data_IF_139410566052
#
_entry.id   IF_139410566052
#
_cell.length_a   1.000
_cell.length_b   1.000
_cell.length_c   1.000
_cell.angle_alpha   90.00
_cell.angle_beta   90.00
_cell.angle_gamma   90.00
#
_symmetry.space_group_name_H-M   'P 1'
#
loop_
_entity.id
_entity.type
_entity.pdbx_description
1 polymer ?
#
# COMPACT_ATOMS: atom_id res chain seq x y z
N UNK A 1 69.36 -15.58 24.04
CA UNK A 1 68.17 -14.87 23.22
C UNK A 1 66.75 -15.58 23.57
N UNK A 2 66.15 -15.11 24.36
CA UNK A 2 64.96 -15.82 24.98
C UNK A 2 64.05 -14.49 24.70
N UNK A 3 63.54 -15.02 23.26
CA UNK A 3 62.36 -13.96 23.23
C UNK A 3 61.17 -14.54 22.61
N UNK A 4 61.24 -15.89 22.21
CA UNK A 4 59.74 -16.71 21.96
C UNK A 4 58.51 -16.71 23.85
N UNK A 5 59.46 -17.31 24.88
CA UNK A 5 58.53 -17.39 25.69
C UNK A 5 57.81 -15.94 26.49
N UNK A 6 58.03 -14.77 25.88
CA UNK A 6 57.31 -13.59 26.20
C UNK A 6 55.90 -13.38 25.60
N UNK A 7 56.47 -13.82 24.11
CA UNK A 7 55.69 -13.95 22.93
C UNK A 7 54.13 -14.85 23.52
N UNK A 8 54.16 -16.22 24.03
CA UNK A 8 53.14 -16.91 24.45
C UNK A 8 52.42 -16.75 25.41
N UNK A 9 53.13 -15.85 26.17
CA UNK A 9 52.16 -15.19 27.53
C UNK A 9 51.30 -14.03 27.31
N UNK A 10 51.29 -13.50 25.90
CA UNK A 10 50.88 -12.55 25.52
C UNK A 10 49.57 -13.27 24.66
N UNK A 11 49.90 -13.96 24.38
CA UNK A 11 48.95 -14.54 23.10
C UNK A 11 47.83 -15.01 23.99
N UNK A 12 47.96 -15.95 24.97
CA UNK A 12 46.85 -16.87 26.31
C UNK A 12 46.04 -15.58 26.68
N UNK A 13 47.02 -14.61 27.48
CA UNK A 13 46.38 -13.54 28.14
C UNK A 13 45.10 -12.88 27.24
N UNK A 14 45.73 -12.43 26.49
CA UNK A 14 44.59 -11.61 25.13
C UNK A 14 43.30 -12.78 24.65
N UNK A 15 43.96 -13.97 24.63
CA UNK A 15 42.54 -15.05 24.39
C UNK A 15 41.89 -15.39 25.57
N UNK A 16 42.49 -15.29 26.71
CA UNK A 16 41.72 -15.51 28.15
C UNK A 16 40.28 -14.41 28.19
N UNK A 17 41.26 -13.12 27.84
CA UNK A 17 40.35 -11.91 27.96
C UNK A 17 39.03 -11.43 27.03
N UNK A 18 39.39 -12.28 25.54
CA UNK A 18 38.14 -12.29 24.46
C UNK A 18 37.01 -13.80 25.19
N UNK A 19 37.57 -14.87 25.55
CA UNK A 19 36.48 -15.89 26.06
C UNK A 19 35.44 -15.25 27.33
N UNK A 20 37.02 -14.68 28.36
CA UNK A 20 36.08 -13.79 29.11
C UNK A 20 34.69 -12.81 28.80
N UNK A 21 35.14 -11.88 27.19
CA UNK A 21 34.38 -11.18 26.73
C UNK A 21 33.07 -11.71 26.37
N UNK A 22 33.47 -12.82 25.71
CA UNK A 22 32.00 -13.72 25.32
C UNK A 22 31.47 -14.61 25.57
N UNK A 23 31.99 -15.17 27.03
CA UNK A 23 30.85 -15.68 28.09
C UNK A 23 29.90 -14.90 28.85
N UNK A 24 28.88 -15.03 27.67
CA UNK A 24 27.34 -14.44 27.82
C UNK A 24 26.33 -15.27 28.18
N UNK A 25 27.06 -16.69 28.83
CA UNK A 25 25.96 -17.73 28.98
C UNK A 25 24.94 -17.43 29.17
N UNK A 26 24.49 -16.63 29.81
CA UNK A 26 23.41 -16.44 30.92
C UNK A 26 22.09 -15.55 29.95
N UNK A 27 22.51 -15.29 29.10
CA UNK A 27 21.92 -14.63 27.94
C UNK A 27 21.58 -15.16 26.68
N UNK A 28 22.02 -16.73 26.23
CA UNK A 28 21.82 -16.79 25.00
C UNK A 28 20.91 -17.77 25.43
N UNK A 29 19.83 -17.79 25.75
CA UNK A 29 18.40 -18.45 26.10
C UNK A 29 17.32 -16.99 25.95
N UNK A 30 17.76 -15.76 26.15
CA UNK A 30 16.95 -15.00 25.81
C UNK A 30 16.97 -14.76 24.29
N UNK A 31 18.02 -14.17 24.28
CA UNK A 31 18.65 -14.20 22.90
C UNK A 31 17.73 -15.04 21.47
N UNK A 32 18.00 -16.71 22.32
CA UNK A 32 17.26 -17.52 21.42
C UNK A 32 15.55 -17.42 21.48
N UNK A 33 15.01 -16.99 22.61
CA UNK A 33 13.17 -16.51 22.40
C UNK A 33 13.21 -15.70 21.83
N UNK A 34 13.36 -14.71 21.82
CA UNK A 34 13.58 -13.59 21.13
C UNK A 34 13.69 -13.43 19.63
N UNK A 35 14.55 -14.67 19.37
CA UNK A 35 14.92 -14.71 18.27
C UNK A 35 13.61 -15.37 17.77
N UNK A 36 13.77 -16.22 18.25
CA UNK A 36 12.04 -17.53 17.99
C UNK A 36 10.77 -16.61 17.82
N UNK A 37 10.93 -15.72 18.68
CA UNK A 37 9.36 -14.45 18.47
C UNK A 37 9.58 -13.64 17.03
N UNK A 38 10.87 -13.18 16.73
CA UNK A 38 10.91 -12.23 15.34
C UNK A 38 11.09 -13.43 14.34
N UNK A 39 10.95 -14.50 14.56
CA UNK A 39 11.25 -15.40 13.42
C UNK A 39 9.81 -15.75 12.80
N UNK A 40 9.16 -16.32 13.93
CA UNK A 40 7.14 -16.28 13.81
C UNK A 40 6.63 -15.02 13.37
N UNK A 41 6.97 -13.37 13.76
CA UNK A 41 6.59 -12.75 13.51
C UNK A 41 6.84 -12.50 11.84
N UNK A 42 7.74 -12.68 11.22
CA UNK A 42 8.78 -12.22 9.96
C UNK A 42 7.45 -13.80 9.14
N UNK A 43 7.81 -14.91 9.65
CA UNK A 43 6.90 -15.74 9.04
C UNK A 43 5.06 -15.72 8.76
N UNK A 44 4.78 -14.72 10.16
CA UNK A 44 3.58 -14.35 9.35
C UNK A 44 3.11 -13.62 8.78
N UNK A 45 3.80 -12.36 8.96
CA UNK A 45 3.75 -11.04 8.63
C UNK A 45 4.14 -10.84 6.63
N UNK A 46 5.09 -11.41 6.29
CA UNK A 46 5.87 -11.60 5.50
C UNK A 46 4.63 -12.50 4.33
N UNK A 47 3.77 -13.34 4.19
CA UNK A 47 2.85 -13.83 3.82
C UNK A 47 1.44 -13.15 3.29
N UNK A 48 1.21 -12.62 4.60
CA UNK A 48 0.29 -11.20 4.75
C UNK A 48 0.12 -10.40 3.71
N UNK A 49 1.65 -9.53 3.94
CA UNK A 49 2.48 -8.47 2.31
C UNK A 49 2.26 -9.41 1.44
N UNK A 50 3.01 -10.15 0.89
CA UNK A 50 2.63 -10.84 -0.29
C UNK A 50 1.45 -11.12 -0.47
N UNK A 51 0.02 -11.55 0.04
CA UNK A 51 -1.31 -12.27 -0.26
C UNK A 51 -1.55 -10.35 -1.26
N UNK A 52 -1.85 -9.43 0.07
CA UNK A 52 -2.61 -8.33 -0.03
C UNK A 52 -1.47 -7.57 -1.36
N UNK A 53 -0.29 -8.11 -1.70
CA UNK A 53 0.45 -6.97 -2.76
C UNK A 53 -0.02 -7.81 -4.39
N UNK A 54 -0.90 -8.61 -4.21
CA UNK A 54 -2.08 -8.68 -5.48
C UNK A 54 -2.47 -7.48 -5.80
N UNK A 55 -2.89 -6.16 -4.77
CA UNK A 55 -3.29 -4.95 -5.08
C UNK A 55 -2.31 -4.33 -5.67
N UNK A 56 -2.13 -3.79 -6.92
CA UNK A 56 -1.24 -2.70 -7.47
C UNK A 56 -0.58 -1.60 -7.30
N UNK A 57 -0.72 -1.33 -5.87
CA UNK A 57 -0.24 0.30 -5.16
C UNK A 57 0.89 -0.07 -4.35
N UNK A 58 2.16 0.82 -4.53
CA UNK A 58 3.06 1.28 -3.40
C UNK A 58 4.24 0.58 -4.34
N UNK A 59 4.83 1.48 -4.88
CA UNK A 59 6.53 1.01 -5.22
C UNK A 59 6.98 -0.29 -4.78
N UNK A 60 6.90 -1.24 -5.45
CA UNK A 60 7.24 -2.65 -5.19
C UNK A 60 8.43 -3.06 -4.21
N UNK A 61 9.62 -1.71 -4.76
CA UNK A 61 10.91 -1.82 -4.31
C UNK A 61 11.31 -1.50 -3.07
N UNK A 62 10.71 -1.01 -2.19
CA UNK A 62 10.83 -0.94 -0.46
C UNK A 62 10.96 -1.63 -0.01
N UNK A 63 10.03 -2.53 0.01
CA UNK A 63 9.20 -3.60 1.44
C UNK A 63 9.85 -5.29 0.93
N UNK A 64 10.87 -5.51 -0.26
CA UNK A 64 11.29 -6.29 -0.20
C UNK A 64 12.50 -6.29 0.21
N UNK A 65 12.84 -5.10 0.43
CA UNK A 65 14.47 -4.61 1.28
C UNK A 65 14.28 -5.08 3.05
N UNK A 66 13.27 -4.49 3.21
CA UNK A 66 12.40 -4.50 4.50
C UNK A 66 12.49 -5.77 5.27
N UNK A 67 11.52 -6.34 4.16
CA UNK A 67 11.46 -8.27 4.54
C UNK A 67 12.98 -8.66 5.06
N UNK A 68 14.09 -8.54 3.76
CA UNK A 68 15.17 -9.07 3.59
C UNK A 68 16.00 -8.55 4.71
N UNK A 69 15.64 -7.22 5.15
CA UNK A 69 16.33 -6.46 6.51
C UNK A 69 15.39 -7.52 7.80
N UNK A 70 14.45 -7.92 7.93
CA UNK A 70 14.24 -8.27 9.02
C UNK A 70 14.74 -9.64 8.51
N UNK A 71 14.65 -10.64 7.93
CA UNK A 71 15.40 -12.02 7.60
C UNK A 71 16.79 -11.61 8.59
N UNK A 72 17.61 -10.83 7.77
CA UNK A 72 19.20 -10.74 8.04
C UNK A 72 19.19 -10.79 9.75
N UNK A 73 18.01 -9.42 10.30
CA UNK A 73 18.76 -8.93 11.92
C UNK A 73 17.98 -10.57 12.39
N UNK A 74 17.00 -11.45 12.07
CA UNK A 74 16.34 -12.66 12.31
C UNK A 74 17.72 -13.74 12.54
N UNK A 75 18.62 -13.62 11.49
CA UNK A 75 19.60 -14.57 10.97
C UNK A 75 20.89 -14.66 12.30
N UNK A 76 21.03 -12.72 12.23
CA UNK A 76 21.88 -12.38 13.13
C UNK A 76 22.06 -12.79 14.74
N UNK A 77 20.51 -12.38 15.37
CA UNK A 77 20.10 -12.72 16.45
C UNK A 77 20.39 -13.95 16.83
N UNK A 78 19.76 -15.01 15.61
CA UNK A 78 20.23 -16.18 15.77
C UNK A 78 21.69 -16.79 15.85
N UNK A 79 22.74 -16.07 15.49
CA UNK A 79 23.81 -16.54 15.47
C UNK A 79 24.57 -15.45 17.04
N UNK A 80 23.98 -14.69 17.23
CA UNK A 80 24.28 -14.11 17.94
C UNK A 80 24.11 -15.19 19.58
N UNK A 81 22.78 -15.99 19.46
CA UNK A 81 22.36 -16.97 20.14
C UNK A 81 22.99 -18.22 20.68
N UNK A 82 23.42 -18.65 19.63
CA UNK A 82 24.49 -19.04 19.27
C UNK A 82 25.86 -19.30 19.90
N UNK A 83 26.47 -18.28 18.87
CA UNK A 83 27.51 -18.08 20.00
C UNK A 83 27.63 -17.90 21.80
N UNK A 84 26.45 -17.27 21.78
CA UNK A 84 26.45 -17.32 23.79
C UNK A 84 25.64 -18.22 24.16
N UNK A 85 25.87 -19.50 24.01
CA UNK A 85 25.11 -21.00 24.13
C UNK A 85 26.96 -21.63 24.14
N UNK A 86 27.58 -21.82 25.91
CA UNK A 86 28.80 -22.53 25.67
C UNK A 86 28.18 -24.44 24.96
N UNK A 87 29.65 -24.42 24.44
CA UNK A 87 29.20 -26.13 24.14
C UNK A 87 28.50 -25.73 22.59
N UNK A 88 27.52 -24.95 21.85
CA UNK A 88 26.74 -25.34 20.85
C UNK A 88 27.86 -25.02 19.88
N UNK A 89 28.81 -24.18 19.60
CA UNK A 89 29.23 -24.14 18.76
C UNK A 89 30.81 -24.48 18.78
N UNK A 90 31.27 -25.08 18.20
CA UNK A 90 32.80 -25.52 18.09
C UNK A 90 33.78 -24.05 17.35
N UNK A 91 35.13 -24.37 18.06
CA UNK A 91 36.15 -23.16 18.04
C UNK A 91 36.13 -22.89 16.79
N UNK A 92 36.50 -23.60 15.60
CA UNK A 92 36.38 -23.82 14.43
C UNK A 92 35.51 -23.31 13.35
N UNK A 93 34.09 -23.01 13.98
CA UNK A 93 32.99 -22.38 13.13
C UNK A 93 32.46 -21.30 13.71
N UNK A 94 33.31 -21.24 15.01
CA UNK A 94 32.63 -19.20 15.81
C UNK A 94 33.45 -17.97 14.92
N UNK A 95 34.86 -17.98 14.12
CA UNK A 95 35.09 -16.95 12.88
C UNK A 95 34.26 -17.17 11.96
N UNK A 96 33.70 -17.81 11.54
CA UNK A 96 32.44 -17.83 10.27
C UNK A 96 31.24 -17.97 11.11
N UNK A 97 31.13 -17.45 11.79
CA UNK A 97 29.55 -17.42 12.77
C UNK A 97 29.61 -15.69 12.40
N UNK A 98 30.94 -15.44 12.83
CA UNK A 98 30.88 -13.99 13.07
C UNK A 98 31.22 -13.21 11.88
N UNK A 99 31.69 -13.38 10.98
CA UNK A 99 31.80 -13.21 9.66
C UNK A 99 30.13 -12.70 8.56
N UNK A 100 29.37 -14.00 9.15
CA UNK A 100 28.22 -14.07 8.72
C UNK A 100 26.98 -12.73 9.58
N UNK A 101 27.82 -12.91 10.99
CA UNK A 101 27.02 -11.53 11.90
C UNK A 101 27.15 -10.21 11.37
N UNK A 102 28.44 -10.00 10.48
CA UNK A 102 28.90 -8.57 10.44
C UNK A 102 28.48 -8.67 8.46
N UNK A 103 27.96 -9.24 7.78
CA UNK A 103 27.16 -9.30 6.75
C UNK A 103 26.05 -9.10 7.01
N UNK A 104 25.61 -9.83 8.32
CA UNK A 104 23.69 -9.46 8.20
C UNK A 104 23.70 -7.74 8.58
N UNK A 105 24.78 -7.55 9.44
CA UNK A 105 24.18 -6.16 10.34
C UNK A 105 24.94 -5.33 8.71
N UNK A 106 25.49 -5.56 7.81
CA UNK A 106 26.26 -4.78 6.69
C UNK A 106 24.94 -4.49 5.79
N UNK A 107 24.20 -5.37 5.47
CA UNK A 107 23.11 -5.86 4.72
C UNK A 107 21.74 -4.91 5.02
N UNK A 108 21.87 -4.50 6.44
CA UNK A 108 21.59 -4.00 7.36
C UNK A 108 21.22 -2.48 7.15
N UNK A 109 22.19 -2.27 6.78
CA UNK A 109 22.98 -0.55 6.59
C UNK A 109 22.63 -0.70 5.09
N UNK A 110 23.32 -1.80 4.11
CA UNK A 110 23.44 -1.22 2.66
C UNK A 110 22.10 -1.35 1.60
N UNK A 111 20.99 -2.03 2.59
CA UNK A 111 19.77 -2.47 1.98
C UNK A 111 18.65 -0.81 1.97
N UNK A 112 19.19 -0.13 2.99
CA UNK A 112 18.75 1.01 2.52
C UNK A 112 19.17 2.27 1.31
N UNK A 113 18.77 1.91 0.61
CA UNK A 113 18.75 2.96 -0.66
C UNK A 113 18.65 4.41 -0.62
N UNK A 114 18.97 5.17 -0.56
CA UNK A 114 17.97 6.46 -0.43
C UNK A 114 16.48 6.56 -0.32
N UNK A 115 15.74 7.01 0.11
CA UNK A 115 14.61 6.72 0.07
C UNK A 115 13.62 7.52 -0.85
N UNK A 116 13.05 7.65 -1.44
CA UNK A 116 12.25 8.56 -2.32
C UNK A 116 11.42 9.23 -1.44
N UNK A 117 11.03 10.51 -1.56
CA UNK A 117 10.65 11.96 -0.86
C UNK A 117 9.06 11.60 0.28
N UNK A 118 8.62 9.92 0.35
CA UNK A 118 7.82 9.58 1.08
C UNK A 118 8.01 10.08 2.57
N UNK A 119 7.92 10.83 3.20
CA UNK A 119 7.95 11.34 4.54
C UNK A 119 7.87 10.11 5.27
N UNK A 120 6.61 9.30 5.20
CA UNK A 120 6.56 7.99 6.48
C UNK A 120 7.84 6.76 6.45
N UNK A 121 8.10 6.50 4.66
CA UNK A 121 9.02 5.71 4.72
C UNK A 121 10.68 5.94 5.28
N UNK A 122 10.65 7.51 4.91
CA UNK A 122 11.99 8.63 5.75
C UNK A 122 11.28 8.34 7.05
N UNK A 123 10.37 8.44 7.89
CA UNK A 123 10.09 8.00 9.31
C UNK A 123 10.98 7.03 9.62
N UNK A 124 10.72 5.86 8.92
CA UNK A 124 10.96 4.69 9.42
C UNK A 124 12.80 4.63 9.18
N UNK A 125 12.86 4.97 8.26
CA UNK A 125 14.13 4.65 8.28
C UNK A 125 14.76 5.36 9.37
N UNK A 126 14.55 6.01 9.70
CA UNK A 126 15.15 7.31 10.80
C UNK A 126 15.22 6.24 11.60
N UNK A 127 13.97 5.86 12.40
CA UNK A 127 13.44 5.48 13.67
C UNK A 127 14.65 3.68 13.58
N UNK A 128 14.30 3.36 12.33
CA UNK A 128 15.13 2.10 12.22
C UNK A 128 16.83 2.37 12.48
N UNK A 129 17.34 3.53 11.84
CA UNK A 129 18.72 3.79 11.87
C UNK A 129 19.39 4.17 13.54
N UNK A 130 18.38 5.10 13.94
CA UNK A 130 18.97 5.38 15.43
C UNK A 130 18.74 4.27 16.59
N UNK A 131 17.94 3.23 16.34
CA UNK A 131 17.66 2.15 17.04
C UNK A 131 18.36 1.18 16.70
N UNK A 132 18.96 1.21 15.65
CA UNK A 132 20.43 0.34 14.99
C UNK A 132 21.27 0.97 15.93
N UNK A 133 21.53 2.12 15.75
CA UNK A 133 22.68 2.72 15.76
C UNK A 133 22.90 2.91 17.94
N UNK A 134 22.09 3.40 18.59
CA UNK A 134 21.56 3.02 19.75
C UNK A 134 21.91 2.05 20.64
N UNK A 135 21.56 0.63 19.97
CA UNK A 135 22.27 -0.18 20.15
C UNK A 135 23.24 -0.62 20.21
N UNK A 136 23.94 -0.34 18.76
CA UNK A 136 25.68 -0.09 19.25
C UNK A 136 26.29 -0.07 19.93
N UNK A 137 26.04 1.61 20.43
CA UNK A 137 26.52 2.32 20.87
C UNK A 137 26.53 1.84 22.26
N UNK A 138 25.30 1.48 22.93
CA UNK A 138 24.95 1.36 24.19
C UNK A 138 26.11 -0.21 24.58
N UNK A 139 26.29 -1.11 23.58
CA UNK A 139 26.96 -2.33 23.59
C UNK A 139 28.45 -2.08 23.48
N UNK A 140 29.34 -0.83 22.92
CA UNK A 140 30.38 -0.13 22.91
C UNK A 140 30.39 0.56 24.53
N UNK A 141 29.37 1.38 24.76
CA UNK A 141 29.85 1.99 25.97
C UNK A 141 30.16 0.98 27.29
N UNK A 142 29.32 0.05 27.41
CA UNK A 142 29.09 -1.25 28.10
C UNK A 142 30.71 -2.08 28.28
N UNK A 143 31.20 -1.90 26.89
CA UNK A 143 32.83 -2.75 26.80
C UNK A 143 33.90 -1.63 27.44
N UNK A 144 33.17 -0.67 27.09
CA UNK A 144 34.14 0.95 28.00
C UNK A 144 34.51 0.46 29.41
N UNK A 145 33.39 0.34 30.38
CA UNK A 145 33.23 0.37 31.36
C UNK A 145 34.26 -0.99 32.15
N UNK A 146 34.48 -2.08 31.31
CA UNK A 146 35.46 -2.87 32.29
C UNK A 146 34.14 -3.81 33.60
N UNK A 147 33.56 -3.00 34.14
CA UNK A 147 32.75 -4.08 34.86
C UNK A 147 31.64 -5.36 34.16
N UNK A 148 32.05 -6.18 34.65
CA UNK A 148 30.96 -6.95 34.13
C UNK A 148 29.69 -7.20 34.06
N UNK A 149 28.68 -6.78 35.29
CA UNK A 149 27.17 -6.33 35.51
C UNK A 149 27.07 -5.20 34.35
N UNK A 150 27.86 -4.29 34.07
CA UNK A 150 27.59 -3.22 33.04
C UNK A 150 28.10 -3.51 31.43
N UNK A 151 28.59 -4.51 31.74
CA UNK A 151 28.48 -5.07 29.85
C UNK A 151 27.13 -6.42 30.17
N UNK A 152 27.03 -6.91 31.21
CA UNK A 152 25.79 -7.74 30.62
C UNK A 152 24.34 -6.63 30.67
N UNK A 153 24.05 -5.93 31.51
CA UNK A 153 23.41 -4.85 31.40
C UNK A 153 23.18 -4.46 30.23
N UNK A 154 24.20 -3.88 29.43
CA UNK A 154 24.46 -3.15 27.90
C UNK A 154 23.86 -4.22 27.02
N UNK A 155 24.32 -5.75 26.81
CA UNK A 155 24.06 -6.14 26.20
C UNK A 155 22.40 -6.54 26.16
N UNK A 156 21.74 -7.17 27.06
CA UNK A 156 20.13 -7.15 27.42
C UNK A 156 19.73 -5.61 26.88
N UNK A 157 19.96 -4.76 27.15
CA UNK A 157 19.71 -3.45 26.52
C UNK A 157 19.73 -3.49 24.98
N UNK A 158 20.71 -3.74 23.76
CA UNK A 158 20.89 -4.08 23.16
C UNK A 158 20.31 -4.72 22.56
N UNK A 159 20.39 -6.19 22.73
CA UNK A 159 19.00 -6.93 22.16
C UNK A 159 17.61 -6.80 21.98
N UNK A 160 17.25 -5.96 23.33
CA UNK A 160 16.36 -5.33 23.19
C UNK A 160 15.74 -4.49 22.17
N UNK A 161 16.69 -3.64 21.97
CA UNK A 161 16.72 -2.45 20.80
C UNK A 161 16.43 -3.25 19.57
N UNK A 162 17.56 -4.29 19.59
CA UNK A 162 17.46 -5.04 17.85
C UNK A 162 16.12 -5.64 17.65
N UNK A 163 15.46 -6.31 18.58
CA UNK A 163 14.04 -6.51 18.89
C UNK A 163 13.33 -5.94 18.21
N UNK A 164 13.27 -4.93 19.09
CA UNK A 164 12.24 -3.66 18.57
C UNK A 164 12.14 -3.24 16.97
N UNK A 165 13.67 -2.99 16.76
CA UNK A 165 13.92 -2.49 15.74
C UNK A 165 13.19 -3.44 14.29
N UNK A 166 13.23 -4.74 14.15
CA UNK A 166 12.11 -5.56 13.57
C UNK A 166 10.95 -5.17 13.80
N UNK A 167 10.16 -5.32 14.91
CA UNK A 167 9.14 -4.73 15.39
C UNK A 167 8.45 -3.49 14.83
N UNK A 168 9.02 -2.48 14.99
CA UNK A 168 8.94 -1.35 14.03
C UNK A 168 8.87 -1.76 12.79
N UNK A 169 9.63 -2.38 12.43
CA UNK A 169 9.62 -2.85 10.69
C UNK A 169 8.33 -3.72 10.00
N UNK A 170 7.87 -4.35 11.17
CA UNK A 170 7.09 -5.20 11.02
C UNK A 170 5.53 -4.27 11.37
N UNK A 171 5.36 -4.07 12.39
CA UNK A 171 4.56 -3.43 13.42
C UNK A 171 3.44 -1.66 12.31
N UNK A 172 4.40 -0.91 12.16
CA UNK A 172 4.21 -0.03 11.09
C UNK A 172 3.72 -0.08 9.46
N UNK A 173 4.00 -1.22 9.22
CA UNK A 173 3.68 -1.53 7.89
C UNK A 173 1.99 -2.61 7.92
N UNK A 174 2.15 -3.09 8.83
CA UNK A 174 1.19 -3.57 9.31
C UNK A 174 0.22 -3.03 9.39
N UNK A 175 -0.33 -2.05 10.56
CA UNK A 175 -1.12 -1.12 11.37
C UNK A 175 -1.37 -0.13 9.72
N UNK A 176 -0.78 0.35 8.73
CA UNK A 176 -1.23 0.73 7.95
C UNK A 176 -2.09 -0.01 6.97
N UNK A 177 -1.53 -1.37 7.00
CA UNK A 177 -2.51 -2.41 6.05
C UNK A 177 -3.83 -2.37 6.50
N UNK A 178 -4.29 -1.88 8.07
CA UNK A 178 -5.19 -2.65 8.99
C UNK A 178 -5.74 -1.36 8.81
N UNK A 179 -5.46 0.13 9.18
CA UNK A 179 -6.36 1.31 8.76
C UNK A 179 -6.43 2.05 7.51
N UNK A 180 -5.84 1.03 6.01
CA UNK A 180 -6.52 1.32 4.78
C UNK A 180 -7.66 0.56 4.74
N UNK A 181 -7.99 -0.57 5.30
CA UNK A 181 -9.13 -1.25 5.33
C UNK A 181 -10.41 -0.34 5.54
N UNK A 182 -10.13 0.53 6.63
CA UNK A 182 -11.46 0.84 6.96
C UNK A 182 -11.86 2.13 5.79
N UNK A 183 -10.71 2.75 4.88
CA UNK A 183 -11.14 3.96 4.30
C UNK A 183 -11.69 3.64 2.77
N UNK A 184 -11.84 1.93 2.83
CA UNK A 184 -12.21 1.30 1.61
C UNK A 184 -13.43 0.56 1.80
N UNK A 185 -14.39 0.31 3.50
CA UNK A 185 -15.26 -0.17 3.98
C UNK A 185 -16.48 1.20 3.65
N UNK A 186 -15.65 2.28 3.60
CA UNK A 186 -16.66 3.18 3.22
C UNK A 186 -17.32 3.27 1.45
N UNK A 187 -16.34 3.09 0.69
CA UNK A 187 -16.97 3.20 -0.71
C UNK A 187 -17.96 1.49 -1.02
N UNK A 188 -17.70 0.45 0.24
CA UNK A 188 -18.76 -0.72 -0.35
C UNK A 188 -20.10 -0.25 0.26
N UNK A 189 -19.86 0.13 1.38
CA UNK A 189 -21.27 0.89 2.55
C UNK A 189 -22.28 1.75 1.38
N UNK A 190 -21.46 2.20 0.38
CA UNK A 190 -22.42 3.06 -0.52
C UNK A 190 -22.95 2.22 -1.86
N UNK A 191 -22.06 1.36 -2.27
CA UNK A 191 -22.51 0.14 -3.19
C UNK A 191 -24.17 -0.41 -3.10
N UNK A 192 -24.21 -0.55 -1.69
CA UNK A 192 -25.28 -0.92 -1.28
C UNK A 192 -26.54 -0.12 -1.47
N UNK A 193 -26.45 0.95 -1.55
CA UNK A 193 -27.35 1.89 -1.55
C UNK A 193 -27.98 2.10 -3.02
N UNK A 194 -27.24 2.39 -3.34
CA UNK A 194 -27.48 2.39 -5.01
C UNK A 194 -28.19 0.98 -5.96
N UNK A 195 -27.62 -0.31 -5.30
CA UNK A 195 -28.81 -1.44 -5.86
C UNK A 195 -29.67 -1.52 -5.24
N UNK A 196 -30.27 -1.02 -4.36
CA UNK A 196 -31.51 -0.84 -3.04
C UNK A 196 -32.63 0.11 -4.16
N UNK A 197 -32.10 1.38 -5.25
CA UNK A 197 -32.59 2.41 -5.27
C UNK A 197 -33.77 2.11 -7.00
N UNK A 198 -32.80 0.95 -7.60
CA UNK A 198 -32.99 0.59 -9.23
C UNK A 198 -34.22 -0.40 -9.18
N UNK A 199 -34.82 -0.79 -7.84
CA UNK A 199 -36.30 -1.51 -7.81
C UNK A 199 -37.52 -0.89 -7.37
N UNK A 200 -37.63 0.13 -7.02
CA UNK A 200 -38.53 1.57 -6.48
C UNK A 200 -39.65 1.98 -7.20
N UNK A 201 -39.87 2.12 -8.04
CA UNK A 201 -40.73 2.44 -9.06
C UNK A 201 -41.70 1.93 -9.96
N UNK A 202 -42.53 1.48 -9.57
CA UNK A 202 -44.22 0.67 -10.70
C UNK A 202 -44.53 1.16 -9.89
N UNK A 203 -45.86 1.93 -10.09
CA UNK A 203 -47.48 2.15 -10.38
C UNK A 203 -47.73 1.70 -9.00
N UNK A 204 -49.62 2.63 -8.85
CA UNK A 204 -50.29 2.23 -8.53
C UNK A 204 -51.23 1.29 -9.46
N UNK A 205 -52.08 0.42 -8.98
CA UNK A 205 -53.09 -0.34 -9.75
C UNK A 205 -53.75 -0.95 -8.58
N UNK A 206 -54.90 -0.56 -8.03
CA UNK A 206 -56.49 -1.09 -7.45
C UNK A 206 -56.71 -1.61 -8.30
N UNK A 207 -57.62 -2.63 -7.67
CA UNK A 207 -58.47 -3.83 -8.30
C UNK A 207 -57.80 -5.30 -8.14
N UNK A 208 -58.12 -6.69 -7.85
CA UNK A 208 -58.68 -7.71 -7.55
C UNK A 208 -59.03 -8.52 -8.89
N UNK A 209 -58.50 -9.74 -9.10
CA UNK A 209 -59.10 -10.81 -7.89
C UNK A 209 -58.60 -11.92 -8.60
N UNK A 210 -58.16 -13.25 -7.77
CA UNK A 210 -58.54 -14.17 -7.39
C UNK A 210 -57.82 -15.71 -8.62
N UNK A 211 -57.03 -16.40 -7.93
CA UNK A 211 -57.17 -17.68 -8.46
C UNK A 211 -55.77 -18.29 -9.17
N UNK A 212 -55.10 -18.97 -8.28
CA UNK A 212 -54.60 -20.27 -8.36
C UNK A 212 -53.48 -20.84 -9.36
N UNK A 213 -52.38 -22.05 -8.30
CA UNK A 213 -51.48 -22.32 -8.69
C UNK A 213 -51.50 -23.40 -9.78
N UNK A 214 -50.32 -23.97 -10.40
CA UNK A 214 -50.04 -25.26 -10.34
C UNK A 214 -48.40 -25.59 -11.23
N UNK A 215 -47.94 -26.86 -11.03
CA UNK A 215 -46.58 -26.96 -11.63
C UNK A 215 -47.00 -27.51 -12.96
N UNK A 216 -46.36 -27.43 -13.83
CA UNK A 216 -45.51 -28.76 -14.38
C UNK A 216 -44.36 -29.08 -15.67
N UNK A 217 -43.61 -28.81 -15.34
CA UNK A 217 -42.72 -30.17 -16.30
C UNK A 217 -42.18 -29.63 -18.08
N UNK A 218 -41.32 -30.08 -18.17
CA UNK A 218 -40.70 -30.88 -19.29
C UNK A 218 -40.69 -30.50 -21.01
N UNK A 219 -39.51 -30.63 -21.96
CA UNK A 219 -39.55 -31.37 -23.00
C UNK A 219 -37.68 -31.50 -23.17
N UNK A 220 -37.20 -32.46 -22.61
CA UNK A 220 -36.04 -32.39 -24.01
C UNK A 220 -36.67 -33.36 -24.83
N UNK A 221 -35.62 -32.79 -25.84
CA UNK A 221 -35.81 -33.64 -27.52
C UNK A 221 -34.12 -33.55 -27.36
N UNK A 222 -33.45 -34.95 -27.12
CA UNK A 222 -31.99 -34.75 -27.93
C UNK A 222 -32.52 -35.40 -29.62
N UNK A 223 -31.32 -35.35 -30.30
CA UNK A 223 -31.46 -35.93 -31.63
C UNK A 223 -30.49 -35.61 -32.37
N UNK A 224 -29.61 -36.85 -32.50
CA UNK A 224 -28.06 -36.82 -33.30
C UNK A 224 -28.67 -37.08 -34.70
N UNK A 225 -27.73 -36.74 -35.72
CA UNK A 225 -27.84 -36.51 -36.84
C UNK A 225 -25.86 -35.90 -37.46
N UNK A 226 -26.15 -36.58 -38.31
CA UNK A 226 -24.38 -37.16 -38.37
C UNK A 226 -23.97 -36.35 -39.94
N UNK A 227 -22.65 -35.91 -40.03
CA UNK A 227 -21.84 -35.66 -41.02
C UNK A 227 -22.81 -35.47 -42.48
N UNK A 228 -22.26 -34.11 -43.05
CA UNK A 228 -22.12 -33.73 -44.19
C UNK A 228 -21.61 -32.70 -44.80
N UNK A 229 -20.36 -32.07 -45.90
CA UNK A 229 -19.81 -31.13 -46.45
C UNK A 229 -21.26 -30.22 -46.71
N UNK A 230 -21.01 -28.59 -46.81
CA UNK A 230 -21.06 -27.81 -47.83
C UNK A 230 -21.28 -26.46 -47.39
N UNK A 231 -20.58 -25.67 -47.83
CA UNK A 231 -21.09 -24.17 -47.80
C UNK A 231 -22.38 -23.77 -48.41
N UNK A 232 -22.70 -22.44 -46.99
CA UNK A 232 -23.51 -21.70 -46.85
C UNK A 232 -22.95 -20.36 -45.85
N UNK A 233 -23.43 -19.44 -46.27
CA UNK A 233 -22.77 -18.06 -46.00
C UNK A 233 -23.45 -17.80 -44.35
N UNK A 234 -23.04 -17.53 -43.32
CA UNK A 234 -23.53 -16.56 -42.21
C UNK A 234 -21.96 -16.17 -42.35
N UNK A 235 -22.28 -14.35 -42.58
CA UNK A 235 -21.17 -13.15 -41.41
C UNK A 235 -22.25 -12.76 -41.14
N UNK A 236 -22.36 -13.23 -39.31
CA UNK A 236 -22.68 -12.49 -38.61
C UNK A 236 -22.17 -12.90 -37.69
N UNK A 237 -21.00 -12.06 -37.21
CA UNK A 237 -20.02 -12.44 -35.76
C UNK A 237 -18.69 -11.24 -36.45
N UNK A 238 -19.14 -9.82 -37.12
CA UNK A 238 -18.28 -9.08 -37.35
C UNK A 238 -18.91 -7.40 -36.86
N UNK A 239 -19.79 -7.27 -36.03
CA UNK A 239 -20.56 -5.76 -35.48
C UNK A 239 -20.02 -5.57 -34.41
N UNK A 240 -18.50 -5.55 -34.29
CA UNK A 240 -18.24 -5.19 -32.76
C UNK A 240 -16.75 -4.70 -33.42
N UNK A 241 -16.23 -4.63 -34.61
CA UNK A 241 -15.34 -4.23 -35.16
C UNK A 241 -15.71 -3.25 -35.57
N UNK A 242 -15.24 -1.83 -34.79
CA UNK A 242 -15.02 -0.17 -34.90
C UNK A 242 -15.57 0.55 -34.16
N UNK A 243 -16.23 0.54 -33.22
CA UNK A 243 -15.94 1.06 -32.00
C UNK A 243 -14.99 1.19 -31.74
N UNK A 244 -14.68 2.71 -31.50
CA UNK A 244 -13.60 3.09 -30.93
C UNK A 244 -13.40 3.52 -29.10
N UNK A 245 -13.15 2.38 -28.92
CA UNK A 245 -12.65 1.88 -27.82
C UNK A 245 -12.25 3.22 -26.94
N UNK A 246 -12.84 4.27 -26.26
CA UNK A 246 -13.12 5.15 -25.79
C UNK A 246 -12.50 5.15 -23.76
N UNK A 247 -11.83 6.13 -23.54
CA UNK A 247 -12.02 6.28 -22.00
C UNK A 247 -12.91 6.25 -21.18
N UNK A 248 -14.11 6.98 -21.66
CA UNK A 248 -15.64 6.53 -21.21
C UNK A 248 -16.01 5.47 -21.58
N UNK A 249 -15.57 4.98 -22.37
CA UNK A 249 -16.55 3.35 -21.91
C UNK A 249 -15.82 2.48 -21.34
N UNK A 250 -14.62 2.15 -21.30
CA UNK A 250 -13.57 1.97 -20.26
C UNK A 250 -14.13 1.84 -18.65
N UNK A 251 -14.37 3.18 -18.06
CA UNK A 251 -14.86 3.69 -17.07
C UNK A 251 -16.16 3.13 -16.53
N UNK A 252 -17.15 2.80 -18.23
CA UNK A 252 -18.03 2.45 -17.59
C UNK A 252 -18.70 0.93 -17.59
N UNK A 253 -17.39 0.26 -18.13
CA UNK A 253 -17.46 -1.25 -18.42
C UNK A 253 -16.82 -1.58 -17.04
N UNK A 254 -17.07 -2.63 -16.19
CA UNK A 254 -16.77 -3.13 -15.18
C UNK A 254 -15.61 -3.95 -15.97
N UNK A 255 -15.68 -5.03 -16.61
CA UNK A 255 -14.50 -5.64 -17.49
C UNK A 255 -13.56 -5.18 -17.90
N UNK A 256 -13.35 -3.95 -18.96
CA UNK A 256 -12.61 -3.30 -19.71
C UNK A 256 -12.06 -2.50 -18.58
N UNK A 257 -12.95 -1.79 -17.27
CA UNK A 257 -12.22 -1.44 -16.44
C UNK A 257 -10.91 -2.62 -15.67
N UNK A 258 -11.23 -3.31 -14.92
CA UNK A 258 -10.20 -4.07 -14.53
C UNK A 258 -9.04 -4.53 -15.63
N UNK A 259 -9.60 -5.14 -16.58
CA UNK A 259 -8.03 -5.29 -17.75
C UNK A 259 -7.19 -4.58 -18.04
N UNK A 260 -7.95 -2.92 -17.98
CA UNK A 260 -7.00 -1.47 -18.61
C UNK A 260 -6.34 -1.24 -16.86
N UNK A 261 -7.09 -1.48 -16.10
CA UNK A 261 -5.87 -1.63 -14.67
C UNK A 261 -4.94 -2.14 -14.36
N UNK A 262 -5.01 -3.29 -14.91
CA UNK A 262 -3.87 -4.58 -14.64
C UNK A 262 -3.16 -3.89 -15.42
N UNK A 263 -3.39 -3.49 -16.96
CA UNK A 263 -2.29 -3.34 -17.88
C UNK A 263 -1.55 -2.23 -17.65
N UNK A 264 -2.37 -0.93 -16.84
CA UNK A 264 -1.54 0.34 -16.54
C UNK A 264 -0.86 -0.04 -15.12
N UNK A 265 -1.37 -1.02 -14.07
CA UNK A 265 -0.54 -1.29 -12.90
C UNK A 265 1.06 -1.85 -13.66
N UNK A 266 1.37 -2.89 -14.55
CA UNK A 266 2.51 -3.36 -14.85
C UNK A 266 3.44 -1.88 -15.74
N UNK A 267 2.42 -1.25 -16.17
CA UNK A 267 2.80 0.23 -16.78
C UNK A 267 2.98 1.51 -15.84
N UNK A 268 3.06 1.10 -14.57
CA UNK A 268 3.40 2.17 -13.52
C UNK A 268 2.51 3.47 -13.41
N UNK A 269 1.57 3.32 -14.05
CA UNK A 269 0.35 4.32 -14.57
C UNK A 269 -1.26 4.20 -14.22
N UNK A 270 -1.75 3.43 -12.85
CA UNK A 270 -2.97 2.90 -12.16
C UNK A 270 -3.25 4.40 -12.14
N UNK A 271 -2.64 5.02 -11.66
CA UNK A 271 -2.96 6.41 -10.64
C UNK A 271 -4.19 7.41 -11.93
N UNK A 272 -3.78 7.31 -13.24
CA UNK A 272 -4.16 8.25 -13.60
C UNK A 272 -6.00 7.81 -13.95
N UNK A 273 -5.62 6.38 -14.00
CA UNK A 273 -7.22 5.92 -14.30
C UNK A 273 -8.23 5.97 -12.95
N UNK A 274 -7.63 5.92 -11.80
CA UNK A 274 -8.36 6.03 -10.17
C UNK A 274 -8.36 7.43 -10.00
N UNK A 275 -7.76 8.32 -10.97
CA UNK A 275 -8.07 9.97 -10.62
C UNK A 275 -9.01 9.79 -11.34
N UNK A 276 -9.25 9.83 -12.93
CA UNK A 276 -10.75 9.97 -13.41
C UNK A 276 -12.00 9.43 -12.80
N UNK A 277 -11.73 8.01 -12.43
CA UNK A 277 -12.60 7.24 -11.58
C UNK A 277 -13.23 8.68 -10.79
N UNK A 278 -12.26 8.75 -9.77
CA UNK A 278 -12.69 9.81 -8.24
C UNK A 278 -13.18 11.02 -8.95
N UNK A 279 -12.94 11.53 -10.24
CA UNK A 279 -13.56 12.73 -10.72
C UNK A 279 -14.98 12.00 -10.73
N UNK A 280 -14.65 11.82 -11.83
CA UNK A 280 -16.58 11.10 -12.10
C UNK A 280 -17.46 10.70 -10.93
N UNK A 281 -17.21 9.81 -10.17
CA UNK A 281 -18.24 9.94 -8.94
C UNK A 281 -18.20 11.21 -8.52
N UNK A 282 -17.25 12.11 -7.87
CA UNK A 282 -17.25 13.56 -7.28
C UNK A 282 -18.21 14.36 -8.28
N UNK A 283 -18.09 14.28 -9.30
CA UNK A 283 -19.00 15.07 -9.95
C UNK A 283 -20.70 14.40 -9.92
N UNK A 284 -20.98 13.33 -10.14
CA UNK A 284 -22.08 12.84 -9.49
C UNK A 284 -22.87 12.83 -8.39
N UNK A 285 -21.51 12.66 -7.22
CA UNK A 285 -22.31 13.38 -5.99
C UNK A 285 -22.25 14.78 -6.06
N UNK A 286 -21.44 15.65 -6.32
CA UNK A 286 -22.23 17.39 -6.80
C UNK A 286 -23.40 17.32 -6.97
N UNK A 287 -23.68 16.74 -8.21
CA UNK A 287 -24.84 17.04 -8.65
C UNK A 287 -26.12 16.14 -8.16
N UNK A 288 -25.94 15.51 -7.61
CA UNK A 288 -26.93 14.58 -6.71
C UNK A 288 -27.35 15.20 -5.90
N UNK A 289 -26.45 14.89 -4.90
CA UNK A 289 -27.07 15.95 -3.54
C UNK A 289 -26.38 17.24 -3.40
N UNK A 290 -26.39 18.19 -3.78
CA UNK A 290 -25.93 19.87 -3.69
C UNK A 290 -26.23 20.47 -2.26
N UNK A 291 -27.29 20.29 -1.63
CA UNK A 291 -27.42 20.75 -0.40
C UNK A 291 -26.89 19.66 1.41
N UNK A 292 -26.45 19.02 1.18
CA UNK A 292 -26.35 18.03 2.42
C UNK A 292 -24.38 17.84 2.78
N UNK A 293 -23.50 18.53 1.66
CA UNK A 293 -22.20 17.87 1.94
C UNK A 293 -21.17 19.29 1.47
N UNK A 294 -20.55 19.57 2.27
CA UNK A 294 -19.37 20.78 2.20
C UNK A 294 -18.55 20.21 1.13
N UNK A 295 -18.64 20.59 -0.04
CA UNK A 295 -17.97 20.47 -0.88
C UNK A 295 -16.61 20.58 -0.76
N UNK A 296 -16.03 21.18 0.07
CA UNK A 296 -14.73 20.91 1.03
C UNK A 296 -14.42 19.64 1.33
N UNK A 297 -15.20 19.06 1.79
CA UNK A 297 -15.46 17.60 2.35
C UNK A 297 -14.66 16.36 1.23
N UNK A 298 -15.43 17.16 -0.28
CA UNK A 298 -15.13 16.16 -0.86
C UNK A 298 -14.23 16.08 -1.98
N UNK A 299 -13.80 17.58 -1.68
CA UNK A 299 -12.39 17.65 -3.13
C UNK A 299 -11.07 17.44 -2.23
N UNK A 300 -11.05 17.93 -1.09
CA UNK A 300 -10.28 17.62 -0.20
C UNK A 300 -9.32 15.87 -0.49
N UNK A 301 -9.70 14.95 -0.17
CA UNK A 301 -9.07 13.90 -0.40
C UNK A 301 -8.86 13.42 -1.91
N UNK A 302 -9.83 14.38 -2.93
CA UNK A 302 -8.97 13.96 -4.25
C UNK A 302 -7.70 14.62 -4.52
N UNK A 303 -7.47 16.07 -3.60
CA UNK A 303 -6.44 16.86 -3.83
C UNK A 303 -5.16 16.88 -2.96
N UNK A 304 -5.84 15.74 -1.87
CA UNK A 304 -4.64 15.35 -1.11
C UNK A 304 -3.83 13.83 -1.84
N UNK A 305 -4.88 13.36 -2.24
CA UNK A 305 -4.65 11.95 -2.76
C UNK A 305 -3.79 11.67 -4.26
N UNK A 306 -4.48 12.79 -5.42
CA UNK A 306 -3.78 13.29 -6.80
C UNK A 306 -3.18 14.55 -6.71
N UNK A 307 -3.51 15.03 -6.43
CA UNK A 307 -2.68 16.49 -6.67
C UNK A 307 -1.73 17.05 -5.98
N UNK A 308 -1.77 17.04 -4.51
CA UNK A 308 -0.72 17.51 -3.66
C UNK A 308 0.36 16.75 -4.05
N UNK A 309 1.86 17.87 -3.86
CA UNK A 309 3.26 17.30 -4.28
C UNK A 309 3.42 15.78 -3.32
N UNK A 310 3.84 15.28 -3.45
CA UNK A 310 4.20 13.64 -2.76
C UNK A 310 3.16 13.01 -2.24
N UNK A 311 2.13 13.38 -3.18
CA UNK A 311 0.92 11.95 -2.82
C UNK A 311 1.24 10.59 -3.48
N UNK A 312 1.05 9.65 -3.04
CA UNK A 312 1.20 8.27 -3.06
C UNK A 312 0.57 7.92 -4.90
N UNK A 313 -0.53 8.81 -4.98
CA UNK A 313 -1.20 8.56 -6.13
C UNK A 313 -0.97 9.46 -7.30
N UNK A 314 0.19 10.59 -6.95
CA UNK A 314 0.23 12.28 -7.70
C UNK A 314 0.36 11.94 -9.16
N UNK A 315 -0.57 12.27 -9.55
CA UNK A 315 -0.96 12.41 -11.28
C UNK A 315 -0.09 13.36 -11.44
N UNK A 316 0.52 13.12 -13.07
CA UNK A 316 1.71 13.74 -13.47
C UNK A 316 0.48 15.39 -14.26
N UNK A 317 0.85 16.11 -13.51
CA UNK A 317 -0.07 17.43 -14.00
C UNK A 317 0.93 18.52 -14.16
N UNK A 318 1.13 19.46 -15.15
CA UNK A 318 1.60 20.69 -15.21
C UNK A 318 1.56 21.68 -13.79
N UNK A 319 2.16 22.11 -13.44
CA UNK A 319 2.19 23.31 -12.74
C UNK A 319 0.86 24.31 -12.66
N UNK A 320 1.02 24.52 -14.14
CA UNK A 320 -0.19 25.61 -14.01
C UNK A 320 -1.48 24.44 -13.65
N UNK A 321 -1.61 23.44 -13.93
CA UNK A 321 -2.96 23.17 -13.88
C UNK A 321 -3.07 22.78 -12.42
N UNK A 322 -1.92 22.73 -11.79
CA UNK A 322 -2.46 22.55 -10.76
C UNK A 322 -2.81 23.76 -9.91
N UNK A 323 -1.81 24.81 -9.91
CA UNK A 323 -2.25 26.27 -9.35
C UNK A 323 -3.54 26.26 -9.64
N UNK A 324 -4.19 26.24 -11.21
CA UNK A 324 -5.80 26.75 -11.28
C UNK A 324 -6.36 25.95 -10.10
N UNK A 325 -6.03 24.55 -9.52
CA UNK A 325 -7.12 23.71 -8.82
C UNK A 325 -6.88 24.64 -7.52
N UNK A 326 -6.04 24.86 -7.42
CA UNK A 326 -5.42 25.04 -5.87
C UNK A 326 -6.52 26.95 -5.70
N UNK A 327 -6.39 27.37 -6.70
CA UNK A 327 -7.19 28.80 -6.97
C UNK A 327 -8.58 28.97 -6.73
N UNK A 328 -9.01 27.56 -7.60
CA UNK A 328 -10.69 27.03 -7.49
C UNK A 328 -11.40 26.37 -5.58
N UNK A 329 -9.63 26.19 -5.78
CA UNK A 329 -10.32 25.61 -4.07
C UNK A 329 -10.33 26.63 -3.09
N UNK A 330 -9.55 27.61 -3.33
CA UNK A 330 -9.76 28.42 -2.22
C UNK A 330 -11.02 29.33 -2.75
N UNK A 331 -11.27 29.36 -3.63
CA UNK A 331 -12.21 30.26 -4.33
C UNK A 331 -14.07 29.41 -3.36
N UNK A 332 -13.62 28.32 -4.04
CA UNK A 332 -14.93 27.29 -3.49
C UNK A 332 -15.03 27.34 -1.38
N UNK A 333 -13.87 27.45 -1.06
CA UNK A 333 -13.55 27.56 0.71
C UNK A 333 -13.87 29.38 0.80
N UNK A 334 -14.36 30.54 0.45
CA UNK A 334 -14.08 31.57 0.38
C UNK A 334 -16.01 31.85 0.62
N UNK A 335 -16.68 30.71 -0.80
CA UNK A 335 -17.71 30.81 -0.89
C UNK A 335 -18.42 29.83 0.03
N UNK A 336 -18.49 28.99 0.34
CA UNK A 336 -18.97 28.17 1.40
C UNK A 336 -19.09 28.97 2.75
N UNK A 337 -18.07 29.62 2.94
CA UNK A 337 -18.09 30.89 4.27
C UNK A 337 -19.05 31.98 4.30
N UNK A 338 -19.33 32.46 2.88
CA UNK A 338 -19.79 33.09 2.88
C UNK A 338 -21.82 32.10 2.84
N UNK A 339 -21.64 31.75 1.91
CA UNK A 339 -23.18 30.99 2.29
C UNK A 339 -23.41 30.60 3.41
N UNK A 340 -22.45 30.29 4.50
CA UNK A 340 -22.66 29.57 5.77
C UNK A 340 -23.33 31.14 6.74
N UNK A 341 -22.74 32.30 6.61
CA UNK A 341 -23.38 33.57 6.72
C UNK A 341 -24.42 34.34 6.32
N UNK A 342 -24.71 33.32 4.83
CA UNK A 342 -26.06 34.17 4.66
C UNK A 342 -27.54 32.92 4.97
N UNK A 343 -27.08 31.82 5.26
CA UNK A 343 -28.43 31.22 5.62
C UNK A 343 -28.89 31.04 6.70
N UNK A 344 -27.93 32.33 8.02
CA UNK A 344 -28.66 32.93 8.94
C UNK A 344 -29.65 33.86 8.62
N UNK A 345 -29.31 34.23 7.39
CA UNK A 345 -30.62 36.07 6.80
C UNK A 345 -31.91 34.80 5.99
N UNK A 346 -32.49 34.52 6.47
CA UNK A 346 -33.63 33.72 5.24
C UNK A 346 -34.57 34.55 4.33
N UNK A 347 -34.38 33.57 3.48
CA UNK A 347 -35.32 34.09 1.99
C UNK A 347 -34.56 35.60 0.94
N UNK A 348 -33.46 35.21 1.02
CA UNK A 348 -33.37 36.34 -0.63
C UNK A 348 -32.94 35.06 -2.24
N UNK A 349 -33.91 35.73 -2.90
CA UNK A 349 -33.52 34.97 -4.84
C UNK A 349 -32.30 35.24 -5.26
N UNK A 350 -31.36 36.14 -4.94
CA UNK A 350 -30.03 36.26 -4.93
C UNK A 350 -28.93 34.86 -3.96
N UNK A 351 -29.72 34.14 -2.91
CA UNK A 351 -29.38 32.67 -2.73
C UNK A 351 -29.19 31.60 -3.43
N UNK A 352 -30.45 31.29 -4.33
CA UNK A 352 -30.21 30.42 -5.51
C UNK A 352 -29.22 30.49 -6.56
N UNK A 353 -29.21 31.44 -6.94
CA UNK A 353 -28.06 31.62 -8.12
C UNK A 353 -26.95 31.72 -7.62
N UNK A 354 -26.23 32.31 -6.22
CA UNK A 354 -25.18 32.10 -5.80
C UNK A 354 -24.69 30.60 -5.58
N UNK A 355 -26.05 29.59 -4.92
CA UNK A 355 -25.87 28.73 -5.19
C UNK A 355 -25.39 27.91 -6.26
N UNK A 356 -26.02 28.09 -7.04
CA UNK A 356 -25.77 27.38 -8.57
C UNK A 356 -24.56 27.91 -9.34
N UNK A 357 -24.02 28.80 -8.82
CA UNK A 357 -22.71 28.93 -9.11
C UNK A 357 -21.54 28.72 -8.37
N UNK A 358 -21.98 27.82 -7.26
CA UNK A 358 -21.18 27.09 -6.11
C UNK A 358 -20.98 25.58 -6.47
N UNK A 359 -22.26 25.44 -7.23
CA UNK A 359 -22.44 23.86 -7.76
C UNK A 359 -21.58 24.04 -9.26
N UNK A 360 -21.53 24.79 -9.94
CA UNK A 360 -20.27 24.52 -11.37
C UNK A 360 -19.19 25.04 -11.07
N UNK A 361 -18.66 25.91 -9.91
CA UNK A 361 -17.39 26.10 -9.54
C UNK A 361 -16.89 24.89 -9.37
N UNK A 362 -17.72 23.94 -8.06
CA UNK A 362 -16.97 23.03 -7.36
C UNK A 362 -17.21 21.88 -8.71
N UNK A 363 -18.35 21.41 -9.14
CA UNK A 363 -18.11 20.67 -10.47
C UNK A 363 -17.36 20.94 -11.90
N UNK A 364 -16.72 22.02 -11.80
CA UNK A 364 -15.47 21.86 -12.64
C UNK A 364 -13.97 22.30 -12.19
N UNK A 365 -13.63 21.93 -10.75
CA UNK A 365 -12.68 22.20 -10.13
C UNK A 365 -11.25 21.13 -10.94
N UNK A 366 -11.80 19.91 -11.12
CA UNK A 366 -10.61 18.77 -11.39
C UNK A 366 -10.89 18.77 -13.50
N UNK A 367 -11.81 19.43 -14.00
CA UNK A 367 -11.87 19.54 -15.10
C UNK A 367 -10.68 19.39 -16.40
N UNK A 368 -9.87 20.59 -16.21
CA UNK A 368 -8.82 20.68 -17.06
C UNK A 368 -7.69 19.51 -16.36
N UNK A 369 -7.77 19.39 -15.42
CA UNK A 369 -6.93 18.04 -14.76
C UNK A 369 -7.19 16.81 -15.40
N UNK A 370 -8.57 16.42 -15.34
CA UNK A 370 -9.19 15.35 -16.12
C UNK A 370 -8.96 14.95 -17.72
N UNK A 371 -9.47 16.09 -18.44
CA UNK A 371 -8.75 16.27 -19.82
C UNK A 371 -7.43 15.97 -19.92
N UNK A 372 -6.60 16.77 -19.03
CA UNK A 372 -4.95 16.36 -19.18
C UNK A 372 -4.69 15.21 -19.16
N UNK A 373 -5.52 14.57 -18.24
CA UNK A 373 -4.81 12.66 -17.64
C UNK A 373 -5.95 11.64 -18.63
N UNK A 374 -6.71 12.56 -19.31
CA UNK A 374 -7.84 11.27 -20.28
C UNK A 374 -6.75 11.18 -22.13
N UNK A 375 -5.86 12.76 -21.75
CA UNK A 375 -4.93 12.49 -23.45
C UNK A 375 -3.83 11.86 -22.75
N UNK A 376 -3.66 11.62 -21.70
CA UNK A 376 -1.89 10.67 -21.54
C UNK A 376 -2.66 9.45 -21.90
N UNK A 377 -3.95 8.99 -20.65
CA UNK A 377 -4.25 7.65 -21.43
C UNK A 377 -4.64 6.87 -22.36
N UNK A 378 -5.21 8.36 -23.93
CA UNK A 378 -5.20 7.82 -25.05
C UNK A 378 -4.03 7.10 -25.57
N UNK A 379 -2.36 7.23 -25.29
CA UNK A 379 -1.48 6.78 -25.48
C UNK A 379 -1.67 5.20 -25.28
N UNK A 380 -1.79 5.08 -23.62
CA UNK A 380 -1.75 3.81 -23.32
C UNK A 380 -2.64 2.68 -23.76
N UNK A 381 -4.04 3.34 -23.91
CA UNK A 381 -5.31 2.98 -24.96
C UNK A 381 -5.03 2.33 -26.27
N UNK A 382 -4.08 2.82 -27.11
CA UNK A 382 -3.42 2.41 -28.25
C UNK A 382 -2.85 0.54 -28.03
N UNK A 383 -1.73 1.29 -26.98
CA UNK A 383 -0.97 0.03 -26.70
C UNK A 383 -1.82 -1.28 -26.03
N UNK A 384 -2.52 -0.94 -25.38
CA UNK A 384 -3.75 -2.03 -24.42
C UNK A 384 -4.19 -2.78 -25.42
N UNK A 385 -5.22 -2.12 -26.33
CA UNK A 385 -5.30 -2.90 -27.64
C UNK A 385 -4.91 -3.73 -28.09
N UNK A 386 -3.54 -4.13 -28.49
CA UNK A 386 -2.07 -4.62 -28.60
C UNK A 386 -1.75 -5.44 -27.84
N UNK A 387 -2.19 -5.41 -26.16
CA UNK A 387 -1.60 -6.15 -25.56
C UNK A 387 -2.50 -7.45 -25.17
N UNK A 388 -1.75 -8.54 -24.31
CA UNK A 388 -2.18 -9.71 -24.03
C UNK A 388 -3.79 -9.47 -22.80
N UNK A 389 -3.22 -8.54 -22.21
CA UNK A 389 -4.77 -7.87 -21.60
C UNK A 389 -5.90 -7.53 -22.20
N UNK A 390 -6.18 -7.15 -23.32
CA UNK A 390 -7.28 -6.83 -23.95
C UNK A 390 -8.10 -8.53 -23.62
N UNK A 391 -9.64 -7.76 -23.57
CA UNK A 391 -10.48 -9.28 -23.72
C UNK A 391 -10.27 -9.52 -25.30
N UNK A 392 -10.79 -10.28 -25.25
CA UNK A 392 -10.64 -10.82 -26.89
C UNK A 392 -11.92 -11.63 -27.31
#
# INVERSE_FOLDING_TARGET
MPQSSLEMTNTTVALDQTDQLMHTAEFGLLKLVLGSIQALLVLVCVPLFIHKQQQPMVKCRSWKLTILGCISMTVVMYIDAWLSMDGWVSYGMQSRLYFFKHIGSFLLWYGLGYPDDHSHTIAQFYTRTILAFTSSFVTFAGFMTNEKKMIDISIIISTLLLFWTVLVDLVVPLRLMIFSKHHRVVDIQHRSIESQQEHGVSGPTLLEDHIIHQHQDCLIESSHHRESSASTLNPTMDLVANSQLSIAHILNSMTLYDAFGLYLSREFSLENLLFLKTVELYKLRVSTNPAHVSFTLLTQPIHNEFVCPNSINQVNLPKSIVSRIECKLRALKDEEALEAIRKTNAVNPMAIQMKSEIIELASSIFDEAAEHIEHMLIHHLRRFKSSEFFPK
#
